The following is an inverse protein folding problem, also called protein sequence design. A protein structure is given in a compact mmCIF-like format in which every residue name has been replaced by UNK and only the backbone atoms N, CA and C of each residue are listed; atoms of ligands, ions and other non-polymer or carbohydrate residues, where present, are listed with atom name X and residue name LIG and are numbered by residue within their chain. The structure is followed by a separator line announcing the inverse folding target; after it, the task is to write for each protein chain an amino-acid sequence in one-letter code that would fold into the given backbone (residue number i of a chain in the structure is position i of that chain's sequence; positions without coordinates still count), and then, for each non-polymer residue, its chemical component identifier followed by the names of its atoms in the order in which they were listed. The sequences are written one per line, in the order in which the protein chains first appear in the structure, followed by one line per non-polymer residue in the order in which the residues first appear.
data_IF_940285198344
#
_entry.id   IF_940285198344
#
_cell.length_a   1.000
_cell.length_b   1.000
_cell.length_c   1.000
_cell.angle_alpha   90.00
_cell.angle_beta   90.00
_cell.angle_gamma   90.00
#
_symmetry.space_group_name_H-M   'P 1'
#
loop_
_entity.id
_entity.type
_entity.pdbx_description
1 polymer ?
#
# COMPACT_ATOMS: atom_id res chain seq x y z
N UNK A 1 44.50 54.33 -20.25
CA UNK A 1 43.75 53.30 -20.01
C UNK A 1 43.28 52.40 -20.92
N UNK A 2 43.93 51.24 -21.26
CA UNK A 2 43.25 50.00 -21.79
C UNK A 2 41.59 50.22 -22.55
N UNK A 3 41.31 49.80 -22.96
CA UNK A 3 39.72 49.91 -23.68
C UNK A 3 38.80 48.69 -23.11
N UNK A 4 37.82 48.69 -22.35
CA UNK A 4 37.69 47.63 -21.98
C UNK A 4 37.15 45.93 -23.23
N UNK A 5 37.79 46.04 -24.45
CA UNK A 5 37.87 45.35 -25.26
C UNK A 5 38.87 44.56 -25.30
N UNK A 6 39.82 44.92 -25.26
CA UNK A 6 41.41 44.69 -24.27
C UNK A 6 41.51 43.60 -23.47
N UNK A 7 40.77 43.49 -22.37
CA UNK A 7 40.35 42.90 -21.16
C UNK A 7 39.67 41.50 -22.08
N UNK A 8 38.71 41.88 -22.50
CA UNK A 8 37.64 40.74 -23.13
C UNK A 8 38.70 39.90 -23.48
N UNK A 9 39.22 40.12 -24.76
CA UNK A 9 40.13 39.26 -25.85
C UNK A 9 41.09 38.69 -24.80
N UNK A 10 42.02 39.69 -23.70
CA UNK A 10 42.89 38.84 -23.11
C UNK A 10 42.26 37.25 -22.44
N UNK A 11 40.82 37.92 -21.77
CA UNK A 11 40.47 37.01 -20.85
C UNK A 11 40.30 35.52 -21.89
N UNK A 12 39.49 35.42 -23.23
CA UNK A 12 39.19 34.83 -23.86
C UNK A 12 40.25 33.95 -24.05
N UNK A 13 41.38 34.46 -24.52
CA UNK A 13 42.85 33.89 -24.82
C UNK A 13 43.08 33.18 -23.65
N UNK A 14 43.14 33.77 -22.67
CA UNK A 14 43.45 33.01 -21.44
C UNK A 14 42.66 31.52 -20.89
N UNK A 15 41.45 31.76 -21.12
CA UNK A 15 40.55 30.56 -20.82
C UNK A 15 40.32 29.62 -22.01
N UNK A 16 41.01 29.85 -23.46
CA UNK A 16 41.25 28.81 -24.44
C UNK A 16 42.41 28.48 -23.95
N UNK A 17 43.83 29.05 -23.57
CA UNK A 17 44.99 28.40 -23.47
C UNK A 17 44.78 27.52 -21.93
N UNK A 18 43.71 27.93 -21.16
CA UNK A 18 43.68 26.75 -19.69
C UNK A 18 42.78 25.46 -20.56
N UNK A 19 41.95 26.04 -20.90
CA UNK A 19 41.46 24.40 -21.76
C UNK A 19 42.19 23.73 -22.62
N UNK A 20 43.11 24.06 -23.36
CA UNK A 20 44.25 23.49 -24.16
C UNK A 20 45.05 22.83 -23.54
N UNK A 21 45.62 23.32 -22.46
CA UNK A 21 46.61 22.85 -21.07
C UNK A 21 46.30 21.73 -20.52
N UNK A 22 44.77 21.86 -19.91
CA UNK A 22 43.97 20.57 -19.60
C UNK A 22 43.51 19.95 -20.18
N UNK A 23 43.09 19.91 -21.56
CA UNK A 23 43.14 18.54 -22.72
C UNK A 23 44.91 17.85 -22.99
N UNK A 24 45.86 18.87 -23.21
CA UNK A 24 47.03 17.69 -23.38
C UNK A 24 47.26 16.92 -21.96
N UNK A 25 47.13 17.77 -20.97
CA UNK A 25 47.26 16.94 -19.69
C UNK A 25 46.80 15.89 -19.42
N UNK A 26 45.32 15.92 -20.16
CA UNK A 26 44.17 14.50 -19.63
C UNK A 26 44.60 13.74 -21.02
N UNK A 27 44.90 14.23 -22.21
CA UNK A 27 45.56 13.31 -23.10
C UNK A 27 46.95 12.70 -23.16
N UNK A 28 47.32 13.52 -22.27
CA UNK A 28 48.46 12.78 -22.00
C UNK A 28 49.06 11.44 -21.04
N UNK A 29 47.54 10.85 -20.24
CA UNK A 29 47.54 9.51 -19.46
C UNK A 29 47.51 8.13 -20.01
N UNK A 30 47.78 8.27 -21.63
CA UNK A 30 47.86 6.88 -22.23
C UNK A 30 49.11 6.73 -23.17
N UNK A 31 50.12 6.25 -22.04
CA UNK A 31 51.18 6.29 -22.53
C UNK A 31 51.27 4.48 -21.78
N UNK A 32 51.31 3.38 -23.11
CA UNK A 32 51.69 2.40 -23.11
C UNK A 32 52.94 1.70 -21.61
N UNK A 33 52.01 0.73 -20.79
CA UNK A 33 52.82 -0.42 -20.06
C UNK A 33 52.02 -1.50 -20.78
N UNK A 34 53.56 -1.86 -21.33
CA UNK A 34 53.31 -3.45 -22.04
C UNK A 34 53.72 -4.43 -21.25
N UNK A 35 52.65 -5.11 -19.64
CA UNK A 35 52.61 -6.65 -19.64
C UNK A 35 52.29 -7.77 -19.51
N UNK A 36 53.07 -8.62 -19.76
CA UNK A 36 53.01 -9.99 -20.75
C UNK A 36 51.49 -10.35 -20.09
N UNK A 37 50.66 -10.47 -21.24
CA UNK A 37 49.39 -11.43 -21.11
C UNK A 37 49.76 -12.80 -20.26
N UNK A 38 49.43 -12.86 -19.33
CA UNK A 38 49.19 -14.58 -18.52
C UNK A 38 48.06 -14.18 -18.45
N UNK A 39 47.53 -15.44 -19.61
CA UNK A 39 46.38 -15.77 -19.96
C UNK A 39 46.23 -17.11 -18.42
N UNK A 40 45.63 -16.36 -17.45
CA UNK A 40 45.02 -17.30 -16.36
C UNK A 40 43.50 -16.98 -17.14
N UNK A 41 43.27 -18.41 -17.18
CA UNK A 41 41.79 -19.13 -17.47
C UNK A 41 41.06 -19.00 -16.49
N UNK A 42 40.75 -17.86 -16.38
CA UNK A 42 39.44 -17.40 -15.19
C UNK A 42 38.49 -18.36 -15.91
N UNK A 43 38.79 -19.64 -15.89
CA UNK A 43 36.88 -20.31 -15.89
C UNK A 43 35.89 -19.86 -14.97
N UNK A 44 35.07 -18.55 -15.59
CA UNK A 44 34.05 -18.36 -14.86
C UNK A 44 33.09 -19.46 -15.00
N UNK A 45 33.37 -20.09 -13.80
CA UNK A 45 32.44 -20.80 -13.51
C UNK A 45 31.02 -20.08 -13.61
N UNK A 46 30.38 -20.04 -14.29
CA UNK A 46 29.05 -19.73 -14.78
C UNK A 46 27.92 -20.64 -15.11
N UNK A 47 28.20 -20.97 -13.39
CA UNK A 47 26.47 -21.80 -12.85
C UNK A 47 25.71 -20.75 -13.13
N UNK A 48 24.93 -21.47 -14.26
CA UNK A 48 23.73 -20.38 -14.92
C UNK A 48 22.79 -21.24 -13.36
N UNK A 49 22.52 -19.85 -12.80
CA UNK A 49 21.67 -19.71 -12.07
C UNK A 49 20.44 -19.89 -13.07
N UNK A 50 19.88 -20.74 -12.43
CA UNK A 50 18.81 -21.96 -13.07
C UNK A 50 17.50 -21.14 -11.93
N UNK A 51 17.06 -20.33 -12.43
CA UNK A 51 16.01 -19.61 -11.89
C UNK A 51 15.14 -20.79 -11.04
N UNK A 52 14.89 -21.48 -9.93
CA UNK A 52 13.95 -22.36 -9.50
C UNK A 52 12.78 -22.17 -9.78
N UNK A 53 12.53 -23.07 -10.68
CA UNK A 53 11.59 -22.92 -11.70
C UNK A 53 9.86 -23.07 -10.37
N UNK A 54 10.75 -24.74 -9.76
CA UNK A 54 9.37 -24.91 -8.28
C UNK A 54 9.38 -23.38 -7.44
N UNK A 55 10.65 -22.57 -7.36
CA UNK A 55 10.20 -21.29 -6.80
C UNK A 55 10.08 -20.23 -7.51
N UNK A 56 9.76 -20.28 -8.55
CA UNK A 56 8.68 -19.28 -9.61
C UNK A 56 7.44 -19.53 -9.43
N UNK A 57 7.02 -20.88 -9.65
CA UNK A 57 5.97 -21.00 -9.49
C UNK A 57 5.40 -21.23 -7.90
N UNK A 58 6.07 -21.66 -6.91
CA UNK A 58 5.40 -21.63 -5.55
C UNK A 58 4.80 -19.59 -5.39
N UNK A 59 6.10 -19.05 -6.20
CA UNK A 59 6.09 -17.01 -5.89
C UNK A 59 4.66 -17.20 -6.25
N UNK A 60 4.42 -17.36 -7.75
CA UNK A 60 3.26 -17.19 -8.54
C UNK A 60 1.67 -17.70 -7.59
N UNK A 61 2.07 -18.88 -7.01
CA UNK A 61 1.10 -19.48 -6.38
C UNK A 61 0.35 -19.23 -5.09
N UNK A 62 1.49 -18.49 -4.35
CA UNK A 62 1.47 -17.70 -3.57
C UNK A 62 0.73 -16.15 -3.37
N UNK A 63 0.86 -15.97 -4.75
CA UNK A 63 0.86 -14.12 -5.50
C UNK A 63 -0.95 -14.43 -5.55
N UNK A 64 -1.19 -15.82 -6.65
CA UNK A 64 -2.18 -16.17 -6.54
C UNK A 64 -3.30 -16.51 -5.46
N UNK A 65 -2.95 -16.70 -4.39
CA UNK A 65 -3.62 -17.25 -3.14
C UNK A 65 -3.53 -15.90 -2.25
N UNK A 66 -3.13 -15.23 -2.16
CA UNK A 66 -3.13 -13.80 -1.51
C UNK A 66 -4.04 -12.65 -2.44
N UNK A 67 -4.00 -13.01 -3.61
CA UNK A 67 -5.35 -11.95 -4.58
C UNK A 67 -6.20 -12.84 -5.02
N UNK A 68 -6.80 -14.13 -4.41
CA UNK A 68 -7.33 -14.73 -4.35
C UNK A 68 -8.36 -14.43 -2.80
N UNK A 69 -7.53 -14.23 -2.35
CA UNK A 69 -8.26 -14.01 -0.76
C UNK A 69 -8.47 -12.38 -0.66
N UNK A 70 -7.29 -11.22 -1.21
CA UNK A 70 -7.95 -9.85 -0.78
C UNK A 70 -9.21 -9.85 -2.08
N UNK A 71 -9.67 -10.35 -2.42
CA UNK A 71 -10.81 -10.63 -3.47
C UNK A 71 -11.88 -11.16 -2.77
N UNK A 72 -11.80 -12.23 -2.04
CA UNK A 72 -12.51 -12.82 -1.07
C UNK A 72 -12.95 -11.63 -0.19
N UNK A 73 -11.88 -11.09 0.40
CA UNK A 73 -12.15 -9.79 1.54
C UNK A 73 -12.93 -8.87 1.19
N UNK A 74 -12.54 -8.95 -0.11
CA UNK A 74 -13.59 -7.35 -1.37
C UNK A 74 -14.89 -7.58 -1.83
N UNK A 75 -15.45 -8.63 -1.52
CA UNK A 75 -16.49 -8.98 -1.93
C UNK A 75 -17.28 -9.28 -0.47
N UNK A 76 -16.73 -9.62 0.50
CA UNK A 76 -17.52 -9.58 1.92
C UNK A 76 -17.75 -8.34 2.08
N UNK A 77 -16.28 -7.23 2.21
CA UNK A 77 -16.76 -6.13 2.35
C UNK A 77 -17.70 -4.94 1.79
N UNK A 78 -18.20 -5.83 0.45
CA UNK A 78 -19.42 -5.02 -0.04
C UNK A 78 -20.88 -5.74 0.14
N UNK A 79 -20.68 -6.67 0.55
CA UNK A 79 -21.90 -7.93 0.88
C UNK A 79 -22.53 -7.33 2.00
N UNK A 80 -21.26 -7.03 3.11
CA UNK A 80 -21.86 -7.28 4.69
C UNK A 80 -21.48 -5.46 5.20
N UNK A 81 -22.83 -5.19 5.30
CA UNK A 81 -22.27 -3.20 5.94
C UNK A 81 -22.01 -4.13 7.75
N UNK A 82 -21.42 -2.87 8.36
CA UNK A 82 -21.29 -2.95 9.44
C UNK A 82 -20.85 -4.16 10.24
N UNK A 83 -20.26 -4.72 10.22
CA UNK A 83 -19.18 -5.91 10.45
C UNK A 83 -17.67 -5.93 10.55
N UNK A 84 -17.44 -6.49 11.78
CA UNK A 84 -15.87 -6.64 11.65
C UNK A 84 -15.36 -7.60 10.71
N UNK A 85 -14.26 -6.82 9.99
CA UNK A 85 -13.81 -7.87 8.91
C UNK A 85 -12.27 -8.26 9.56
N UNK A 86 -11.63 -9.68 9.88
CA UNK A 86 -10.47 -10.09 10.69
C UNK A 86 -9.83 -10.55 9.09
N UNK A 87 -8.10 -10.32 8.81
CA UNK A 87 -6.97 -10.56 7.62
C UNK A 87 -7.39 -11.51 7.59
N UNK A 88 -8.05 -12.65 8.33
CA UNK A 88 -8.02 -13.97 8.02
C UNK A 88 -8.85 -15.06 7.63
N UNK A 89 -10.40 -13.85 7.28
CA UNK A 89 -11.58 -13.73 6.84
C UNK A 89 -11.69 -14.79 5.32
N UNK A 90 -12.09 -16.34 5.46
CA UNK A 90 -11.69 -16.86 4.05
C UNK A 90 -13.59 -17.16 3.74
N UNK A 91 -14.50 -16.68 5.12
CA UNK A 91 -15.36 -16.95 4.45
C UNK A 91 -16.70 -16.05 5.18
N UNK A 92 -17.87 -15.97 5.16
CA UNK A 92 -19.02 -14.95 5.49
C UNK A 92 -18.81 -15.19 6.72
N UNK A 93 -18.53 -16.46 7.66
CA UNK A 93 -18.96 -17.11 8.92
C UNK A 93 -17.82 -16.70 9.43
N UNK A 94 -17.13 -16.32 8.95
CA UNK A 94 -15.35 -15.15 10.03
C UNK A 94 -15.64 -13.92 10.01
N UNK A 95 -16.69 -13.62 9.72
CA UNK A 95 -16.89 -11.76 10.13
C UNK A 95 -18.04 -11.68 11.16
N UNK A 96 -17.79 -11.34 11.91
CA UNK A 96 -18.05 -10.55 13.52
C UNK A 96 -19.43 -9.77 13.55
N UNK A 97 -20.45 -10.24 13.69
CA UNK A 97 -21.37 -9.00 13.75
C UNK A 97 -21.36 -8.38 15.58
N UNK A 98 -22.49 -7.20 15.65
CA UNK A 98 -22.52 -7.48 16.84
C UNK A 98 -23.48 -8.06 17.88
N UNK A 99 -24.06 -8.25 17.64
CA UNK A 99 -24.69 -9.38 17.91
C UNK A 99 -23.77 -11.07 18.25
N UNK A 100 -22.88 -11.91 17.53
CA UNK A 100 -21.47 -12.34 18.01
C UNK A 100 -21.89 -12.87 19.23
N UNK A 101 -21.49 -13.94 19.42
CA UNK A 101 -20.77 -13.79 21.21
C UNK A 101 -19.30 -13.12 21.45
N UNK A 102 -19.62 -12.55 22.83
CA UNK A 102 -18.46 -11.73 22.93
C UNK A 102 -17.22 -12.61 23.48
N UNK A 103 -16.91 -13.48 23.46
CA UNK A 103 -15.75 -14.43 23.59
C UNK A 103 -15.77 -14.25 22.07
N UNK A 104 -16.09 -14.56 21.40
CA UNK A 104 -15.52 -14.58 20.01
C UNK A 104 -14.85 -13.36 19.53
N UNK A 105 -15.62 -12.00 19.48
CA UNK A 105 -15.48 -10.69 19.37
C UNK A 105 -14.27 -10.53 20.13
N UNK A 106 -14.03 -10.82 21.60
CA UNK A 106 -12.75 -10.71 22.31
C UNK A 106 -11.43 -11.57 21.89
N UNK A 107 -11.64 -12.53 21.82
CA UNK A 107 -10.32 -13.10 21.32
C UNK A 107 -9.94 -12.57 19.83
N UNK A 108 -11.00 -11.85 18.66
CA UNK A 108 -10.54 -11.65 17.52
C UNK A 108 -9.33 -10.08 18.33
N UNK A 109 -10.59 -9.20 19.22
CA UNK A 109 -10.34 -7.65 19.58
C UNK A 109 -8.76 -7.99 20.59
N UNK A 110 -8.74 -9.03 21.33
CA UNK A 110 -7.04 -9.29 22.22
C UNK A 110 -5.78 -9.29 21.02
N UNK A 111 -5.91 -9.35 19.71
CA UNK A 111 -4.71 -9.64 18.68
C UNK A 111 -4.69 -8.36 18.94
N UNK A 112 -4.65 -6.90 19.11
CA UNK A 112 -4.47 -5.82 19.29
C UNK A 112 -3.38 -5.50 17.86
N UNK A 113 -3.65 -5.53 16.39
CA UNK A 113 -2.61 -5.28 15.27
C UNK A 113 -2.09 -4.13 15.34
N UNK A 114 -0.89 -3.72 15.00
CA UNK A 114 -0.07 -1.97 15.25
C UNK A 114 -1.27 -0.57 14.58
N UNK A 115 -1.81 -1.42 13.57
CA UNK A 115 -3.14 -0.40 13.39
C UNK A 115 -4.25 -1.23 13.29
N UNK A 116 -5.89 -0.84 13.43
CA UNK A 116 -6.96 -1.31 12.65
C UNK A 116 -7.67 -0.27 12.10
N UNK A 117 -8.65 -0.97 10.81
CA UNK A 117 -8.67 -0.02 9.78
C UNK A 117 -10.34 0.45 10.39
N UNK A 118 -10.86 1.75 10.49
CA UNK A 118 -11.62 2.25 10.44
C UNK A 118 -12.90 2.00 9.32
N UNK A 119 -13.97 1.14 9.00
CA UNK A 119 -14.62 1.08 7.94
C UNK A 119 -16.12 1.46 8.32
N UNK A 120 -16.64 2.85 7.66
CA UNK A 120 -17.79 3.36 7.73
C UNK A 120 -19.23 2.84 7.51
N UNK A 121 -20.20 2.70 7.74
CA UNK A 121 -20.89 1.98 7.39
C UNK A 121 -21.40 2.90 6.14
N UNK A 122 -22.63 2.25 5.24
CA UNK A 122 -22.99 3.31 4.01
C UNK A 122 -21.93 3.72 3.16
N UNK A 123 -20.63 3.08 3.50
CA UNK A 123 -19.33 3.68 2.38
C UNK A 123 -18.63 2.60 1.62
N UNK A 124 -19.45 1.64 1.56
CA UNK A 124 -19.12 0.10 1.18
C UNK A 124 -18.97 0.02 -0.31
N UNK A 125 -18.43 1.42 -1.11
CA UNK A 125 -18.25 1.45 -2.73
C UNK A 125 -17.27 0.42 -3.05
N UNK A 126 -17.03 0.16 -4.25
CA UNK A 126 -15.88 -0.58 -5.01
C UNK A 126 -14.33 -0.02 -4.33
N UNK A 127 -14.36 1.57 -4.74
CA UNK A 127 -13.34 1.85 -4.37
C UNK A 127 -12.70 1.55 -2.64
N UNK A 128 -13.95 1.75 -1.98
CA UNK A 128 -13.60 1.96 -0.37
C UNK A 128 -12.77 0.96 0.10
N UNK A 129 -13.88 -0.49 -0.15
CA UNK A 129 -13.87 -1.78 -0.19
C UNK A 129 -12.26 -2.49 -0.33
N UNK A 130 -12.42 -1.94 -1.43
CA UNK A 130 -10.88 -2.02 -2.63
C UNK A 130 -9.49 -2.13 -1.38
N UNK A 131 -9.42 -0.64 -1.46
CA UNK A 131 -8.68 -0.06 -0.11
C UNK A 131 -8.41 -1.04 1.10
N UNK A 132 -9.88 -0.66 2.09
CA UNK A 132 -10.12 -0.71 3.41
C UNK A 132 -9.42 -2.71 3.27
N UNK A 133 -10.03 -3.42 2.38
CA UNK A 133 -9.25 -5.06 2.47
C UNK A 133 -7.47 -4.95 1.83
N UNK A 134 -7.53 -4.44 1.25
CA UNK A 134 -5.99 -4.64 1.16
C UNK A 134 -4.91 -3.85 2.10
N UNK A 135 -5.67 -3.08 3.31
CA UNK A 135 -4.34 -2.74 4.12
C UNK A 135 -4.99 -3.50 5.14
N UNK A 136 -6.38 -4.16 5.14
CA UNK A 136 -6.82 -5.41 6.13
C UNK A 136 -5.58 -6.50 6.01
N UNK A 137 -5.88 -7.07 4.53
CA UNK A 137 -4.86 -7.97 4.27
C UNK A 137 -3.31 -7.75 4.57
N UNK A 138 -2.78 -6.50 3.92
CA UNK A 138 -1.22 -6.91 4.29
C UNK A 138 -0.57 -5.90 5.26
N UNK A 139 -1.55 -5.58 6.20
CA UNK A 139 -0.90 -4.81 7.70
C UNK A 139 -1.12 -6.55 8.40
N UNK A 140 -2.36 -7.57 7.99
CA UNK A 140 -2.25 -8.62 9.25
C UNK A 140 -3.63 -7.30 10.20
N UNK A 141 -4.07 -6.71 9.61
CA UNK A 141 -5.40 -6.14 10.66
C UNK A 141 -6.82 -6.28 10.40
N UNK A 142 -7.77 -5.67 10.99
CA UNK A 142 -9.14 -5.89 10.39
C UNK A 142 -9.83 -4.61 10.31
N UNK A 143 -10.37 -4.40 9.49
CA UNK A 143 -11.69 -3.66 9.49
C UNK A 143 -12.61 -3.50 10.21
N UNK A 144 -12.32 -2.58 10.99
CA UNK A 144 -13.88 -2.24 12.36
C UNK A 144 -14.55 -1.47 11.96
N UNK A 145 -16.15 -1.65 12.40
CA UNK A 145 -17.36 -0.64 12.22
C UNK A 145 -17.31 0.11 13.58
N UNK A 146 -18.13 0.91 13.67
CA UNK A 146 -18.04 1.86 14.38
C UNK A 146 -18.99 1.42 15.81
N UNK A 147 -19.15 0.11 15.87
CA UNK A 147 -19.91 -0.46 17.10
C UNK A 147 -19.07 -0.92 18.10
N UNK A 148 -17.56 -1.46 17.18
CA UNK A 148 -16.54 -2.19 17.91
C UNK A 148 -15.80 -0.86 19.19
N UNK A 149 -16.29 0.58 18.40
CA UNK A 149 -15.28 1.52 19.29
C UNK A 149 -16.42 1.84 20.21
N UNK A 150 -18.18 1.46 20.36
CA UNK A 150 -18.84 2.02 21.44
C UNK A 150 -19.21 1.37 22.08
N UNK A 151 -19.12 -0.28 21.79
CA UNK A 151 -19.64 -1.00 22.72
C UNK A 151 -18.46 -1.57 24.20
N UNK A 152 -19.19 -1.52 25.15
CA UNK A 152 -18.50 -2.70 26.26
C UNK A 152 -18.97 -3.64 25.91
N UNK A 153 -17.84 -4.69 26.03
CA UNK A 153 -17.89 -6.47 25.90
C UNK A 153 -17.72 -6.85 27.36
N UNK A 154 -17.90 -7.72 27.56
CA UNK A 154 -18.23 -8.77 28.82
C UNK A 154 -17.44 -9.77 28.53
N UNK A 155 -16.15 -10.37 29.46
CA UNK A 155 -15.84 -11.57 29.40
C UNK A 155 -16.27 -12.46 29.92
N UNK A 156 -16.16 -13.57 30.10
CA UNK A 156 -16.08 -14.84 30.82
C UNK A 156 -16.56 -15.27 31.82
N UNK A 157 -15.13 -14.33 32.88
CA UNK A 157 -15.59 -13.59 33.92
C UNK A 157 -16.30 -12.75 34.53
N UNK A 158 -17.07 -12.52 34.14
CA UNK A 158 -17.97 -11.20 33.93
C UNK A 158 -17.56 -9.65 33.84
N UNK A 159 -15.90 -9.75 33.80
CA UNK A 159 -15.22 -8.63 33.10
C UNK A 159 -15.79 -7.47 32.04
N UNK A 160 -15.88 -6.27 32.56
CA UNK A 160 -16.22 -5.33 31.05
C UNK A 160 -14.80 -4.82 30.93
N UNK A 161 -14.31 -4.60 29.56
CA UNK A 161 -14.02 -4.24 28.82
C UNK A 161 -14.22 -3.24 27.64
N UNK A 162 -13.35 -2.48 27.27
CA UNK A 162 -13.76 -1.38 25.42
C UNK A 162 -12.34 -1.87 24.89
N UNK A 163 -12.72 -1.56 23.64
CA UNK A 163 -12.18 -1.72 22.26
C UNK A 163 -10.85 -0.43 23.03
N UNK A 164 -10.81 0.63 23.24
CA UNK A 164 -10.16 1.28 23.91
C UNK A 164 -8.59 0.76 24.84
N UNK A 165 -9.67 0.33 26.32
CA UNK A 165 -8.69 -0.49 27.13
C UNK A 165 -8.13 -1.65 26.87
N UNK A 166 -8.46 -2.53 25.50
CA UNK A 166 -7.97 -3.67 24.95
C UNK A 166 -6.70 -3.54 24.31
N UNK A 167 -6.88 -2.43 23.61
CA UNK A 167 -5.78 -2.02 22.43
C UNK A 167 -5.05 -0.53 22.24
N UNK A 168 -4.59 -0.31 23.74
CA UNK A 168 -4.47 1.08 23.56
C UNK A 168 -3.31 1.94 22.80
N UNK A 169 -1.76 0.97 22.08
CA UNK A 169 -1.52 1.22 21.61
C UNK A 169 -1.61 1.56 19.94
N UNK A 170 -2.44 -0.14 19.44
CA UNK A 170 -2.84 0.24 18.30
C UNK A 170 -3.74 1.59 17.47
N UNK A 171 -3.09 2.35 16.32
CA UNK A 171 -3.30 2.98 15.89
C UNK A 171 -4.63 2.88 14.87
N UNK A 172 -5.92 3.81 14.78
CA UNK A 172 -7.25 4.09 14.28
C UNK A 172 -6.78 4.76 12.83
N UNK A 173 -6.92 3.63 11.51
CA UNK A 173 -6.34 3.81 10.39
C UNK A 173 -7.98 4.78 10.15
N UNK A 174 -7.81 6.01 9.54
CA UNK A 174 -9.34 6.23 8.60
C UNK A 174 -9.50 6.82 7.23
N UNK A 175 -9.89 6.15 6.55
CA UNK A 175 -10.12 6.30 4.80
C UNK A 175 -10.61 7.68 4.90
N UNK A 176 -10.20 8.76 4.32
CA UNK A 176 -10.44 9.94 3.54
C UNK A 176 -11.15 10.46 5.07
N UNK A 177 -12.53 11.24 4.20
CA UNK A 177 -13.02 12.06 5.54
C UNK A 177 -14.06 11.39 6.33
N UNK A 178 -15.08 10.44 6.14
CA UNK A 178 -15.79 9.90 6.70
C UNK A 178 -15.45 8.94 8.00
N UNK A 179 -15.25 9.90 9.32
CA UNK A 179 -15.32 9.44 10.53
C UNK A 179 -16.09 9.35 11.22
N UNK A 180 -17.36 9.66 10.98
CA UNK A 180 -18.81 9.73 11.89
C UNK A 180 -18.77 10.27 13.11
N UNK A 181 -17.49 11.64 13.30
CA UNK A 181 -16.83 12.31 14.45
C UNK A 181 -16.63 10.83 15.77
N UNK A 182 -16.02 9.80 15.07
CA UNK A 182 -15.39 8.51 16.13
C UNK A 182 -14.27 9.28 16.84
N UNK A 183 -13.25 10.22 16.11
CA UNK A 183 -12.58 10.63 16.63
C UNK A 183 -12.78 12.00 17.79
N UNK A 184 -13.83 12.29 18.12
CA UNK A 184 -14.87 12.97 19.00
C UNK A 184 -15.72 12.48 19.83
N UNK A 185 -15.88 11.01 20.17
CA UNK A 185 -16.24 10.14 20.66
C UNK A 185 -15.76 10.51 22.03
N UNK A 186 -16.95 10.80 23.67
CA UNK A 186 -16.35 11.23 24.96
C UNK A 186 -15.66 10.07 25.13
N UNK A 187 -15.27 8.81 25.06
CA UNK A 187 -14.67 7.77 24.81
C UNK A 187 -13.19 7.34 24.25
N UNK A 188 -13.27 8.07 22.99
CA UNK A 188 -11.84 8.49 22.29
C UNK A 188 -10.81 8.59 22.89
N UNK A 189 -9.61 7.84 23.41
CA UNK A 189 -9.09 8.18 24.39
C UNK A 189 -7.95 9.57 23.57
N UNK A 190 -7.86 10.77 24.08
CA UNK A 190 -7.01 11.73 23.49
C UNK A 190 -4.85 11.31 22.91
N UNK A 191 -4.55 10.14 23.91
CA UNK A 191 -3.78 9.53 23.54
C UNK A 191 -3.40 8.50 21.98
N UNK A 192 -5.12 8.28 21.87
CA UNK A 192 -4.81 7.43 20.49
C UNK A 192 -4.42 7.91 19.39
N UNK A 193 -3.92 6.82 18.71
CA UNK A 193 -2.99 7.47 17.69
C UNK A 193 -4.17 6.89 16.09
N UNK A 194 -3.78 8.36 15.89
CA UNK A 194 -4.66 8.21 14.42
C UNK A 194 -3.97 7.82 13.19
N UNK A 195 -4.12 7.52 12.32
CA UNK A 195 -3.40 7.36 10.77
C UNK A 195 -4.67 7.71 9.97
N UNK A 196 -3.87 8.91 8.96
CA UNK A 196 -5.43 9.33 8.08
C UNK A 196 -4.65 8.87 6.74
N UNK A 197 -5.18 8.63 5.59
CA UNK A 197 -5.18 7.84 4.35
C UNK A 197 -5.84 8.25 3.35
N UNK A 198 -5.64 9.63 2.94
CA UNK A 198 -6.31 9.88 1.45
C UNK A 198 -6.36 9.02 0.35
N UNK A 199 -7.13 9.24 -0.45
CA UNK A 199 -6.93 8.43 -1.76
C UNK A 199 -5.94 8.78 -3.09
N UNK A 200 -6.28 9.83 -2.60
CA UNK A 200 -5.76 10.75 -3.58
C UNK A 200 -4.48 11.38 -3.78
N UNK A 201 -3.78 11.91 -4.75
CA UNK A 201 -2.41 12.68 -4.32
C UNK A 201 -3.09 14.24 -4.25
N UNK A 202 -3.93 14.75 -5.19
CA UNK A 202 -4.72 15.90 -4.70
C UNK A 202 -5.24 16.28 -3.07
N UNK A 203 -6.04 15.18 -2.67
CA UNK A 203 -6.57 15.23 -1.12
C UNK A 203 -5.82 14.86 -0.16
N UNK A 204 -4.86 14.17 -0.56
CA UNK A 204 -3.40 14.15 0.29
C UNK A 204 -2.64 15.63 0.35
N UNK A 205 -2.42 16.04 -0.83
CA UNK A 205 -1.72 17.22 -0.62
C UNK A 205 -2.53 18.44 0.31
N UNK A 206 -3.81 18.53 -0.15
CA UNK A 206 -4.93 19.57 0.56
C UNK A 206 -4.58 19.20 2.10
N UNK A 207 -5.30 17.67 2.56
CA UNK A 207 -5.25 17.00 4.20
C UNK A 207 -4.15 17.50 4.68
N UNK A 208 -2.76 16.77 3.91
CA UNK A 208 -1.38 17.73 4.57
C UNK A 208 -1.12 18.72 4.95
N UNK A 209 -1.76 19.47 4.06
CA UNK A 209 -1.09 20.90 4.58
C UNK A 209 -2.20 21.53 5.33
N UNK A 210 -3.46 21.43 5.26
CA UNK A 210 -4.58 21.42 6.85
C UNK A 210 -3.66 21.26 8.02
N UNK A 211 -3.69 19.81 7.77
CA UNK A 211 -2.56 19.10 9.54
C UNK A 211 -1.27 20.03 9.76
N UNK A 212 -1.02 20.46 8.97
CA UNK A 212 0.42 20.88 8.78
C UNK A 212 0.37 22.84 9.51
N UNK A 213 -0.70 23.02 9.61
CA UNK A 213 -0.67 24.27 10.02
C UNK A 213 -1.04 24.35 11.62
N UNK A 214 -0.22 25.41 12.19
CA UNK A 214 -0.45 25.37 13.67
C UNK A 214 -1.90 24.93 14.20
N UNK A 215 -2.17 24.36 15.58
CA UNK A 215 -3.62 24.06 15.71
C UNK A 215 -4.67 23.38 15.43
N UNK A 216 -3.97 22.82 14.01
CA UNK A 216 -4.88 22.24 12.89
C UNK A 216 -4.97 20.50 13.46
N UNK A 217 -3.61 19.56 14.29
CA UNK A 217 -3.55 18.66 14.16
C UNK A 217 -3.12 18.59 16.06
N UNK A 218 -4.40 18.94 16.70
CA UNK A 218 -4.21 18.67 18.32
C UNK A 218 -4.24 17.15 19.06
N UNK A 219 -3.96 16.44 17.73
CA UNK A 219 -4.22 15.08 18.78
C UNK A 219 -3.26 14.33 17.48
N UNK A 220 -2.59 14.72 17.00
CA UNK A 220 -1.32 14.70 16.40
C UNK A 220 -1.45 13.13 15.42
N UNK A 221 -2.65 13.39 14.67
CA UNK A 221 -2.67 12.05 13.87
C UNK A 221 -1.59 12.60 12.38
N UNK A 222 -1.15 11.44 11.80
CA UNK A 222 -0.34 11.26 10.68
C UNK A 222 -1.01 10.73 9.54
N UNK A 223 -0.93 11.83 8.29
CA UNK A 223 -1.29 11.72 7.46
C UNK A 223 -0.20 11.21 6.29
N UNK A 224 -0.49 10.20 5.82
CA UNK A 224 0.10 9.45 4.95
C UNK A 224 -0.73 8.81 3.98
N UNK A 225 0.36 9.13 2.52
CA UNK A 225 0.27 9.01 1.23
C UNK A 225 0.45 7.21 0.82
N UNK A 226 -1.03 7.00 0.75
CA UNK A 226 -1.14 5.74 -0.90
C UNK A 226 -1.43 5.67 -1.90
N UNK A 227 -0.30 5.25 -2.80
CA UNK A 227 -0.43 5.11 -4.21
C UNK A 227 -1.68 4.00 -4.68
N UNK A 228 -2.55 3.75 -4.85
CA UNK A 228 -3.74 2.78 -5.02
C UNK A 228 -3.39 2.82 -6.43
N UNK A 229 -2.44 1.49 -6.37
CA UNK A 229 -2.41 0.90 -7.69
C UNK A 229 -3.44 -0.33 -7.76
N UNK A 230 -5.05 -0.10 -8.65
CA UNK A 230 -5.88 -0.46 -8.85
C UNK A 230 -5.79 -1.82 -8.85
N UNK A 231 -6.66 -3.46 -8.44
CA UNK A 231 -6.61 -4.28 -9.00
C UNK A 231 -6.90 -4.86 -10.00
N UNK A 232 -6.04 -4.84 -10.85
CA UNK A 232 -6.57 -5.15 -12.02
C UNK A 232 -7.06 -6.50 -12.64
N UNK A 233 -8.33 -6.66 -12.59
CA UNK A 233 -9.26 -7.77 -12.85
C UNK A 233 -8.93 -8.41 -13.83
N UNK A 234 -8.18 -7.82 -15.26
CA UNK A 234 -7.57 -8.75 -16.16
C UNK A 234 -6.49 -9.14 -16.14
N UNK A 235 -5.92 -9.09 -15.04
CA UNK A 235 -4.57 -9.99 -14.88
C UNK A 235 -5.31 -11.11 -14.43
N UNK A 236 -6.31 -11.51 -13.47
CA UNK A 236 -6.94 -12.58 -13.39
C UNK A 236 -7.23 -13.71 -14.37
N UNK A 237 -8.19 -12.55 -15.44
CA UNK A 237 -8.46 -13.41 -16.65
C UNK A 237 -7.51 -13.88 -17.30
N UNK A 238 -6.11 -13.05 -17.10
CA UNK A 238 -5.35 -13.35 -17.95
C UNK A 238 -4.55 -14.61 -17.82
N UNK A 239 -4.17 -14.62 -16.36
CA UNK A 239 -3.61 -15.77 -15.81
C UNK A 239 -4.41 -17.13 -15.90
N UNK A 240 -5.97 -17.06 -15.58
CA UNK A 240 -6.66 -18.39 -15.75
C UNK A 240 -7.20 -18.59 -17.06
N UNK A 241 -6.46 -17.64 -17.91
CA UNK A 241 -6.71 -18.13 -19.43
C UNK A 241 -5.46 -19.08 -19.85
N UNK A 242 -4.18 -18.58 -19.27
CA UNK A 242 -2.95 -18.84 -19.81
C UNK A 242 -2.51 -19.80 -19.11
N UNK A 243 -3.15 -20.57 -18.04
CA UNK A 243 -3.02 -21.73 -17.10
C UNK A 243 -4.25 -22.58 -17.50
N UNK A 244 -5.25 -22.68 -18.71
CA UNK A 244 -5.79 -23.26 -19.14
C UNK A 244 -7.47 -23.57 -17.88
N UNK A 245 -7.34 -22.61 -17.23
CA UNK A 245 -8.07 -23.19 -16.40
C UNK A 245 -9.97 -22.52 -16.78
N UNK A 246 -10.19 -21.70 -17.80
CA UNK A 246 -11.02 -21.07 -18.31
C UNK A 246 -11.16 -22.05 -20.01
N UNK A 247 -10.68 -22.60 -20.00
CA UNK A 247 -10.26 -23.75 -21.94
C UNK A 247 -12.05 -23.93 -21.51
N UNK A 248 -12.88 -23.00 -22.96
CA UNK A 248 -13.92 -23.03 -23.55
C UNK A 248 -14.99 -21.99 -22.53
N UNK A 249 -14.47 -21.32 -21.82
CA UNK A 249 -16.19 -20.52 -20.75
C UNK A 249 -15.62 -19.16 -21.03
N UNK A 250 -14.43 -18.18 -21.80
CA UNK A 250 -14.38 -17.24 -22.61
C UNK A 250 -15.65 -17.38 -24.04
N UNK A 251 -16.64 -16.79 -23.49
CA UNK A 251 -16.89 -16.31 -24.86
C UNK A 251 -16.71 -15.63 -25.88
N UNK A 252 -16.52 -15.54 -26.86
CA UNK A 252 -16.29 -14.31 -27.68
C UNK A 252 -17.22 -13.05 -27.78
N UNK A 253 -16.33 -11.69 -27.34
CA UNK A 253 -16.78 -10.78 -27.35
C UNK A 253 -18.25 -10.43 -28.71
N UNK A 254 -19.40 -10.29 -27.49
CA UNK A 254 -20.49 -9.75 -28.54
C UNK A 254 -20.52 -8.95 -28.86
N UNK A 255 -20.51 -8.22 -30.16
CA UNK A 255 -20.49 -6.41 -30.31
C UNK A 255 -22.23 -6.35 -30.43
N UNK A 256 -22.58 -7.27 -30.83
CA UNK A 256 -24.16 -7.33 -31.57
C UNK A 256 -25.26 -7.02 -30.11
N UNK A 257 -24.95 -7.31 -28.84
CA UNK A 257 -24.94 -6.74 -26.99
C UNK A 257 -23.67 -6.36 -26.72
N UNK A 258 -23.58 -5.19 -26.75
CA UNK A 258 -22.59 -5.27 -25.77
C UNK A 258 -22.79 -4.74 -24.05
N UNK A 259 -21.95 -5.42 -23.47
CA UNK A 259 -22.12 -5.28 -21.97
C UNK A 259 -21.15 -4.97 -21.61
N UNK A 260 -20.43 -3.66 -20.88
CA UNK A 260 -19.49 -3.31 -20.62
C UNK A 260 -19.36 -3.74 -19.09
N UNK A 261 -18.28 -4.04 -18.39
CA UNK A 261 -18.34 -4.14 -16.86
C UNK A 261 -17.22 -2.95 -16.65
N UNK A 262 -17.73 -2.00 -15.93
CA UNK A 262 -16.62 -0.94 -15.18
C UNK A 262 -16.55 -1.48 -14.12
N UNK A 263 -15.09 -2.23 -13.92
CA UNK A 263 -14.09 -1.69 -12.30
C UNK A 263 -13.82 -0.53 -12.33
N UNK A 264 -14.28 0.35 -11.47
CA UNK A 264 -13.80 1.88 -11.44
C UNK A 264 -12.39 1.32 -11.04
N UNK A 265 -11.08 1.68 -11.65
CA UNK A 265 -9.71 2.40 -10.82
C UNK A 265 -10.07 3.32 -11.18
N UNK A 266 -9.94 4.47 -9.48
CA UNK A 266 -9.65 5.49 -9.32
C UNK A 266 -9.19 6.45 -7.98
#
# INVERSE_FOLDING_TARGET
MPSTDAWVKAAFVALAVFTLVHLALVAGSFGRSSSPSVRVPVQANYEPNWVDIAAIDALHAAHDDELLHLIALNVFCRKEDNVLIPWTARNSSDMLHRDSPHAAILAELRKCPAVDIYLNTGVRDHGYCEDAMAYTLHLQSRAIPKWVLETTFTDEDGSATTYFELCPRSAILFMNHYWEEVHEMPRFPSTKKIVLMPNSRDEYNRIWAWYNQDFNNPRGAKVLYTQHTTSDATVLVRNASQHGQLNGTLAPKNFSQLSVVHANGK
#
